data_IF_942470415584
#
_entry.id   IF_942470415584
#
_cell.length_a   1.000
_cell.length_b   1.000
_cell.length_c   1.000
_cell.angle_alpha   90.00
_cell.angle_beta   90.00
_cell.angle_gamma   90.00
#
_symmetry.space_group_name_H-M   'P 1'
#
loop_
_entity.id
_entity.type
_entity.pdbx_description
1 polymer ?
#
# COMPACT_ATOMS: atom_id res chain seq x y z
N UNK A 1 2.34 13.59 27.90
CA UNK A 1 3.50 12.77 27.51
C UNK A 1 2.64 11.69 27.27
N UNK A 2 2.10 11.44 25.99
CA UNK A 2 1.27 10.19 25.84
C UNK A 2 2.12 8.39 25.84
N UNK A 3 2.70 7.53 26.90
CA UNK A 3 3.32 6.55 26.40
C UNK A 3 3.08 5.76 25.31
N UNK A 4 3.71 5.82 24.58
CA UNK A 4 3.71 4.49 23.16
C UNK A 4 3.71 3.25 23.74
N UNK A 5 2.69 2.88 23.99
CA UNK A 5 2.49 1.03 24.05
C UNK A 5 2.87 0.45 23.47
N UNK A 6 3.10 -0.61 23.93
CA UNK A 6 3.13 -1.93 23.44
C UNK A 6 2.66 -2.50 22.12
N UNK A 7 1.19 -1.68 21.86
CA UNK A 7 0.09 -2.57 20.98
C UNK A 7 0.43 -1.06 19.80
N UNK A 8 1.19 -0.41 19.89
CA UNK A 8 1.69 1.09 18.88
C UNK A 8 2.82 0.51 18.22
N UNK A 9 3.59 0.16 19.34
CA UNK A 9 4.72 -0.70 18.37
C UNK A 9 4.52 -1.89 17.47
N UNK A 10 3.80 -2.33 18.07
CA UNK A 10 3.18 -3.83 16.82
C UNK A 10 2.54 -3.28 15.68
N UNK A 11 1.62 -2.17 15.87
CA UNK A 11 1.43 -1.71 14.92
C UNK A 11 1.71 -0.97 13.98
N UNK A 12 3.29 -0.44 14.08
CA UNK A 12 4.11 0.13 13.23
C UNK A 12 5.05 -0.80 12.54
N UNK A 13 5.27 -2.08 13.01
CA UNK A 13 5.84 -3.33 12.53
C UNK A 13 4.86 -3.98 11.55
N UNK A 14 3.89 -4.31 12.05
CA UNK A 14 2.77 -4.56 11.01
C UNK A 14 2.63 -3.76 9.51
N UNK A 15 2.52 -2.08 9.66
CA UNK A 15 2.61 -1.62 8.75
C UNK A 15 3.95 -1.57 8.00
N UNK A 16 4.95 -1.46 8.60
CA UNK A 16 5.88 -2.47 8.21
C UNK A 16 6.26 -3.31 7.22
N UNK A 17 5.94 -4.34 7.93
CA UNK A 17 5.97 -5.43 7.55
C UNK A 17 5.06 -5.80 5.70
N UNK A 18 3.44 -4.87 6.06
CA UNK A 18 3.11 -4.88 5.19
C UNK A 18 3.49 -4.65 3.67
N UNK A 19 4.18 -3.11 3.80
CA UNK A 19 4.66 -2.60 2.54
C UNK A 19 6.07 -3.41 2.13
N UNK A 20 6.52 -3.92 2.75
CA UNK A 20 7.43 -4.92 2.46
C UNK A 20 7.24 -6.19 1.75
N UNK A 21 5.92 -6.63 2.45
CA UNK A 21 5.92 -7.72 1.49
C UNK A 21 4.86 -7.30 0.27
N UNK A 22 4.34 -5.95 0.41
CA UNK A 22 3.83 -5.88 -0.76
C UNK A 22 5.04 -5.56 -2.11
N UNK A 23 6.12 -5.13 -1.62
CA UNK A 23 7.00 -4.82 -2.52
C UNK A 23 7.85 -6.30 -3.03
N UNK A 24 7.95 -7.30 -2.18
CA UNK A 24 8.16 -8.80 -2.57
C UNK A 24 7.61 -9.35 -2.80
N UNK A 25 6.44 -9.44 -2.54
CA UNK A 25 5.50 -10.88 -2.47
C UNK A 25 4.50 -10.39 -3.88
N UNK A 26 4.31 -9.38 -4.08
CA UNK A 26 3.38 -9.34 -5.39
C UNK A 26 3.90 -9.35 -6.46
N UNK A 27 5.40 -8.57 -6.71
CA UNK A 27 6.11 -8.96 -8.11
C UNK A 27 6.89 -10.27 -8.27
N UNK A 28 7.04 -11.47 -7.38
CA UNK A 28 7.54 -12.64 -7.08
C UNK A 28 6.01 -13.66 -7.51
N UNK A 29 5.16 -13.25 -6.53
CA UNK A 29 3.93 -14.25 -7.01
C UNK A 29 2.98 -14.43 -8.53
N UNK A 30 3.25 -15.72 -8.88
CA UNK A 30 2.27 -15.80 -9.72
C UNK A 30 1.88 -17.64 -9.82
N UNK A 31 0.81 -17.48 -10.31
CA UNK A 31 0.06 -19.02 -10.29
C UNK A 31 0.09 -19.54 -11.66
N UNK A 32 0.96 -20.17 -11.83
CA UNK A 32 0.92 -21.23 -13.23
C UNK A 32 -0.38 -22.38 -13.56
N UNK A 33 -1.22 -22.28 -12.27
CA UNK A 33 -3.00 -23.17 -12.57
C UNK A 33 -4.20 -22.22 -12.79
N UNK A 34 -3.39 -20.46 -13.12
CA UNK A 34 -4.70 -19.40 -13.15
C UNK A 34 -4.64 -19.46 -14.68
N UNK A 35 -6.00 -19.13 -15.44
CA UNK A 35 -5.59 -18.71 -16.56
C UNK A 35 -4.87 -17.59 -17.31
N UNK A 36 -4.96 -16.34 -16.16
CA UNK A 36 -3.65 -15.57 -16.41
C UNK A 36 -2.83 -15.80 -15.60
N UNK A 37 -1.81 -16.31 -15.39
CA UNK A 37 -0.58 -16.52 -14.78
C UNK A 37 -0.38 -15.61 -14.01
N UNK A 38 -0.13 -14.65 -14.11
CA UNK A 38 0.54 -13.25 -13.47
C UNK A 38 -0.48 -11.75 -13.29
N UNK A 39 -1.71 -12.29 -13.05
CA UNK A 39 -3.02 -10.65 -13.06
C UNK A 39 -3.75 -11.45 -11.97
N UNK A 40 -4.56 -11.84 -12.25
CA UNK A 40 -5.75 -11.66 -10.99
C UNK A 40 -5.11 -12.32 -9.32
N UNK A 41 -4.68 -13.21 -9.44
CA UNK A 41 -4.32 -13.97 -8.18
C UNK A 41 -3.03 -13.01 -7.01
N UNK A 42 -2.32 -12.05 -7.91
CA UNK A 42 -1.80 -10.94 -7.53
C UNK A 42 -2.29 -10.06 -7.07
N UNK A 43 -3.47 -9.49 -7.52
CA UNK A 43 -4.49 -8.41 -6.71
C UNK A 43 -4.82 -9.02 -5.45
N UNK A 44 -5.65 -10.52 -5.72
CA UNK A 44 -6.10 -10.89 -4.26
C UNK A 44 -4.96 -10.51 -3.55
N UNK A 45 -3.91 -11.00 -3.31
CA UNK A 45 -2.78 -10.83 -2.49
C UNK A 45 -2.81 -9.48 -2.05
N UNK A 46 -2.97 -8.65 -2.83
CA UNK A 46 -2.45 -6.95 -2.48
C UNK A 46 -3.45 -6.25 -1.71
N UNK A 47 -4.99 -6.92 -2.27
CA UNK A 47 -5.83 -6.34 -1.32
C UNK A 47 -6.05 -7.09 -0.19
N UNK A 48 -5.53 -8.09 0.11
CA UNK A 48 -5.48 -8.50 1.90
C UNK A 48 -4.51 -7.88 2.22
N UNK A 49 -3.34 -7.66 1.71
CA UNK A 49 -2.40 -6.90 2.82
C UNK A 49 -3.03 -5.52 2.80
N UNK A 50 -3.45 -4.57 1.85
CA UNK A 50 -4.25 -3.81 2.38
C UNK A 50 -5.22 -3.60 3.40
N UNK A 51 -5.82 -4.85 3.70
CA UNK A 51 -6.36 -4.72 4.46
C UNK A 51 -6.26 -5.00 5.90
N UNK A 52 -5.12 -5.78 5.84
CA UNK A 52 -4.25 -6.02 7.09
C UNK A 52 -3.76 -4.67 7.54
N UNK A 53 -2.80 -3.92 6.43
CA UNK A 53 -2.41 -2.79 7.09
C UNK A 53 -3.79 -2.06 7.38
N UNK A 54 -4.56 -1.63 6.79
CA UNK A 54 -6.08 -0.94 6.87
C UNK A 54 -5.98 -1.18 8.63
N UNK A 55 -6.61 -2.67 8.91
CA UNK A 55 -6.59 -3.06 9.82
C UNK A 55 -5.58 -2.41 11.55
N UNK A 56 -4.36 -2.73 11.06
CA UNK A 56 -3.47 -2.22 11.81
C UNK A 56 -3.43 -0.81 12.14
N UNK A 57 -3.75 -0.09 11.06
CA UNK A 57 -4.27 1.79 11.26
C UNK A 57 -4.86 2.06 11.86
N UNK A 58 -6.00 1.25 11.37
CA UNK A 58 -7.50 1.57 12.70
C UNK A 58 -7.27 1.07 14.42
N UNK A 59 -6.74 0.30 14.20
CA UNK A 59 -6.50 0.17 15.61
C UNK A 59 -5.17 0.93 16.45
N UNK A 60 -4.39 1.33 15.75
CA UNK A 60 -3.69 2.25 15.92
C UNK A 60 -4.31 3.82 16.55
N UNK A 61 -5.30 3.80 15.57
CA UNK A 61 -6.08 5.07 15.52
C UNK A 61 -6.84 5.11 17.04
N UNK A 62 -7.65 3.95 17.16
CA UNK A 62 -8.12 3.55 18.08
C UNK A 62 -7.52 3.54 19.65
N UNK A 63 -6.77 3.26 19.57
CA UNK A 63 -5.26 3.37 20.60
C UNK A 63 -5.30 4.72 21.28
N UNK A 64 -5.45 5.97 20.35
CA UNK A 64 -5.77 7.40 20.62
C UNK A 64 -3.81 7.64 19.82
N UNK A 65 -3.32 6.77 19.17
CA UNK A 65 -2.35 6.79 17.85
C UNK A 65 -2.20 7.90 17.17
N UNK A 66 -1.31 8.13 16.74
CA UNK A 66 -1.20 9.62 15.43
C UNK A 66 -1.24 8.10 14.12
N UNK A 67 -2.76 9.65 13.54
CA UNK A 67 -2.78 8.92 12.02
C UNK A 67 -1.69 9.15 11.24
N UNK A 68 -1.07 9.99 11.02
CA UNK A 68 -0.35 10.48 10.50
C UNK A 68 1.37 10.61 11.26
N UNK A 69 2.36 10.01 11.61
CA UNK A 69 3.38 10.49 12.17
C UNK A 69 4.14 11.60 11.94
N UNK A 70 4.22 12.47 12.73
CA UNK A 70 5.10 13.64 12.97
C UNK A 70 6.16 13.62 11.98
N UNK A 71 6.99 14.59 11.68
CA UNK A 71 8.30 14.49 11.13
C UNK A 71 8.92 14.66 12.48
N UNK A 72 9.83 13.77 12.82
CA UNK A 72 11.10 13.20 13.54
C UNK A 72 11.93 14.80 14.30
N UNK A 73 11.07 15.45 14.53
CA UNK A 73 12.00 16.43 15.55
C UNK A 73 11.40 16.34 17.06
N UNK A 74 12.66 15.41 17.62
CA UNK A 74 12.01 15.20 19.15
C UNK A 74 11.69 16.27 20.31
N UNK A 75 11.45 17.57 19.75
CA UNK A 75 11.19 18.70 20.43
C UNK A 75 9.51 18.45 20.70
N UNK A 76 9.19 17.62 22.40
CA UNK A 76 7.89 17.54 22.64
C UNK A 76 7.35 19.37 23.48
N UNK A 77 7.57 19.41 23.01
CA UNK A 77 7.22 20.83 22.99
C UNK A 77 5.57 21.41 22.09
N UNK A 78 4.64 20.92 22.72
CA UNK A 78 3.43 21.65 22.10
C UNK A 78 3.25 21.11 20.56
N UNK A 79 3.28 20.48 19.85
CA UNK A 79 2.65 20.82 18.18
C UNK A 79 1.27 20.98 18.51
N UNK A 80 0.05 21.72 18.19
CA UNK A 80 -0.99 22.12 18.07
C UNK A 80 -1.64 21.15 18.10
N UNK A 81 -2.97 20.80 18.71
CA UNK A 81 -3.95 19.61 18.16
C UNK A 81 -4.92 20.55 16.88
N UNK A 82 -4.23 19.63 16.00
CA UNK A 82 -4.11 20.01 13.83
C UNK A 82 -2.86 20.04 13.19
N UNK A 83 -2.06 19.98 13.78
CA UNK A 83 -0.62 20.35 13.25
C UNK A 83 -0.32 18.96 12.28
N UNK A 84 -1.11 17.91 12.37
CA UNK A 84 -1.62 16.57 11.60
C UNK A 84 -2.26 16.76 9.93
N UNK A 85 -3.13 17.80 10.50
CA UNK A 85 -4.23 17.94 9.80
C UNK A 85 -3.62 18.88 8.38
N UNK A 86 -2.82 19.66 9.04
CA UNK A 86 -2.36 20.95 8.34
C UNK A 86 -0.77 20.61 7.71
N UNK A 87 0.06 19.40 7.81
CA UNK A 87 0.86 18.35 7.52
C UNK A 87 0.36 17.58 6.38
N UNK A 88 -0.97 17.37 6.53
CA UNK A 88 -1.40 16.77 5.41
C UNK A 88 -2.16 17.14 4.03
N UNK A 89 -2.68 18.27 4.64
CA UNK A 89 -3.12 19.14 3.56
C UNK A 89 -2.34 19.64 2.81
N UNK A 90 -0.77 20.19 3.33
CA UNK A 90 0.16 20.90 2.61
C UNK A 90 0.98 20.12 1.79
N UNK A 91 0.73 18.46 1.77
CA UNK A 91 1.41 17.80 0.96
C UNK A 91 0.97 18.00 -0.56
N UNK A 92 2.25 17.95 -1.31
CA UNK A 92 1.37 18.82 -2.60
C UNK A 92 0.48 17.31 -3.56
N UNK A 93 1.29 16.38 -2.82
CA UNK A 93 0.83 14.80 -3.53
C UNK A 93 -0.77 14.65 -3.60
N UNK A 94 -0.90 15.41 -1.67
CA UNK A 94 -2.23 14.83 -1.17
C UNK A 94 -4.23 14.64 -2.65
N UNK A 95 -3.57 16.29 -3.33
CA UNK A 95 -4.56 16.86 -4.15
C UNK A 95 -4.54 15.56 -5.51
N UNK A 96 -3.27 15.43 -6.43
CA UNK A 96 -3.73 14.64 -7.33
C UNK A 96 -4.47 13.19 -6.81
N UNK A 97 -3.76 12.52 -5.84
CA UNK A 97 -4.11 11.29 -5.38
C UNK A 97 -6.06 11.68 -4.77
N UNK A 98 -6.41 12.24 -4.55
CA UNK A 98 -7.92 12.47 -3.85
C UNK A 98 -8.63 13.16 -4.72
N UNK A 99 -8.09 13.60 -5.96
CA UNK A 99 -8.52 13.79 -7.44
C UNK A 99 -8.94 12.38 -7.85
N UNK A 100 -7.99 11.76 -7.85
CA UNK A 100 -7.71 10.67 -8.79
C UNK A 100 -8.81 9.71 -7.83
N UNK A 101 -8.99 9.65 -6.06
CA UNK A 101 -9.96 8.25 -6.03
C UNK A 101 -11.39 8.74 -5.93
N UNK A 102 -11.56 10.29 -6.62
CA UNK A 102 -12.57 10.94 -6.85
C UNK A 102 -13.09 10.98 -8.21
N UNK A 103 -12.69 10.57 -9.25
CA UNK A 103 -12.85 10.16 -10.52
C UNK A 103 -13.20 9.12 -10.39
N UNK A 104 -12.11 7.99 -9.73
CA UNK A 104 -12.91 6.74 -9.78
C UNK A 104 -14.27 6.65 -9.05
N UNK A 105 -14.84 6.88 -7.85
CA UNK A 105 -15.72 6.38 -7.15
C UNK A 105 -16.66 7.22 -7.95
N UNK A 106 -16.85 8.84 -8.33
CA UNK A 106 -17.54 8.99 -8.96
C UNK A 106 -18.23 8.05 -10.52
N UNK A 107 -16.88 7.91 -11.36
CA UNK A 107 -17.25 7.03 -12.31
C UNK A 107 -17.69 5.26 -11.81
N UNK A 108 -17.45 4.86 -10.58
CA UNK A 108 -18.33 3.73 -10.02
C UNK A 108 -19.17 3.99 -10.50
N UNK A 109 -19.62 4.93 -9.46
CA UNK A 109 -21.69 5.72 -8.63
C UNK A 109 -22.13 5.70 -10.25
N UNK A 110 -21.73 6.38 -11.24
CA UNK A 110 -22.20 6.61 -12.51
C UNK A 110 -22.24 5.60 -13.08
N UNK A 111 -21.45 4.26 -13.22
CA UNK A 111 -21.47 3.36 -14.49
C UNK A 111 -22.54 2.77 -14.34
N UNK A 112 -22.81 1.89 -15.71
CA UNK A 112 -23.65 1.31 -15.98
C UNK A 112 -23.99 -0.19 -15.45
N UNK A 113 -22.43 -0.49 -15.14
CA UNK A 113 -22.20 -2.09 -14.56
C UNK A 113 -21.35 -1.62 -13.30
N UNK A 114 -21.97 -0.73 -12.33
CA UNK A 114 -21.36 -0.48 -10.77
C UNK A 114 -20.86 -1.35 -10.39
N UNK A 115 -21.07 -3.06 -10.10
CA UNK A 115 -20.40 -4.05 -9.73
C UNK A 115 -19.19 -4.63 -10.34
N UNK A 116 -19.59 -4.27 -11.78
CA UNK A 116 -17.72 -5.08 -12.86
C UNK A 116 -16.85 -3.46 -12.24
N UNK A 117 -17.68 -2.22 -12.15
CA UNK A 117 -16.53 -1.02 -11.57
C UNK A 117 -15.96 -1.12 -10.66
N UNK A 118 -16.87 -1.29 -9.66
CA UNK A 118 -15.54 -1.70 -8.15
C UNK A 118 -15.18 -2.89 -8.20
N UNK A 119 -15.34 -3.77 -8.46
CA UNK A 119 -14.74 -5.43 -7.82
C UNK A 119 -13.46 -5.80 -8.67
N UNK A 120 -14.15 -4.83 -10.21
CA UNK A 120 -13.27 -5.79 -11.69
C UNK A 120 -13.67 -6.71 -12.31
N UNK A 121 -13.64 -7.14 -13.75
CA UNK A 121 -14.26 -8.20 -14.27
C UNK A 121 -13.55 -9.29 -13.79
N UNK A 122 -14.34 -10.59 -13.64
CA UNK A 122 -13.45 -12.20 -13.64
C UNK A 122 -12.13 -12.10 -14.05
N UNK A 123 -12.10 -11.73 -15.19
CA UNK A 123 -10.78 -12.36 -15.64
C UNK A 123 -9.36 -11.32 -15.21
N UNK A 124 -9.63 -10.39 -14.39
CA UNK A 124 -8.44 -9.33 -13.97
C UNK A 124 -9.06 -8.51 -12.74
N UNK A 125 -9.65 -8.70 -12.04
CA UNK A 125 -10.23 -8.16 -10.62
C UNK A 125 -9.87 -6.64 -10.48
N UNK A 126 -9.68 -6.31 -12.06
CA UNK A 126 -9.58 -4.39 -11.68
C UNK A 126 -10.81 -3.79 -11.20
N UNK A 127 -10.38 -2.98 -10.27
CA UNK A 127 -11.87 -2.06 -10.07
C UNK A 127 -11.05 -1.45 -9.12
N UNK A 128 -12.15 -0.36 -8.88
CA UNK A 128 -11.68 1.38 -7.77
C UNK A 128 -11.72 0.17 -6.59
N UNK A 129 -12.04 -0.63 -5.77
CA UNK A 129 -11.48 -2.12 -4.86
C UNK A 129 -10.10 -2.04 -5.20
N UNK A 130 -9.70 -2.35 -6.17
CA UNK A 130 -7.61 -3.10 -5.95
C UNK A 130 -7.16 -1.41 -6.24
N UNK A 131 -8.03 -0.72 -7.12
CA UNK A 131 -7.45 1.27 -6.63
C UNK A 131 -7.24 1.55 -5.20
N UNK A 132 -8.11 1.44 -4.15
CA UNK A 132 -8.21 2.05 -3.13
C UNK A 132 -7.31 0.95 -2.31
N UNK A 133 -7.17 -0.19 -2.64
CA UNK A 133 -5.73 -1.07 -2.13
C UNK A 133 -4.56 -0.55 -2.19
N UNK A 134 -4.22 -0.11 -3.40
CA UNK A 134 -2.88 0.60 -4.04
C UNK A 134 -2.65 1.41 -3.06
N UNK A 135 -3.98 2.35 -3.22
CA UNK A 135 -3.58 3.85 -2.72
C UNK A 135 -3.50 3.89 -1.29
N UNK A 136 -4.12 2.69 -0.41
CA UNK A 136 -4.13 2.39 1.10
C UNK A 136 -2.59 2.65 1.48
N UNK A 137 -2.10 1.16 0.36
CA UNK A 137 -0.67 0.89 0.81
C UNK A 137 0.31 2.03 0.82
N UNK A 138 -0.01 2.62 -0.46
CA UNK A 138 0.67 3.69 -0.74
C UNK A 138 0.74 4.92 0.09
N UNK A 139 -0.49 5.11 0.77
CA UNK A 139 -0.97 6.40 1.58
C UNK A 139 -0.02 5.79 2.90
N UNK A 140 -0.53 4.48 3.27
CA UNK A 140 0.13 4.47 4.72
C UNK A 140 1.69 4.34 4.99
N UNK A 141 2.69 4.14 2.97
CA UNK A 141 3.57 3.87 3.38
C UNK A 141 3.88 5.23 3.65
N UNK A 142 3.32 6.29 3.19
CA UNK A 142 3.80 7.75 3.51
C UNK A 142 3.54 8.07 4.71
N UNK A 143 2.74 7.53 5.29
CA UNK A 143 2.41 8.30 6.60
C UNK A 143 3.27 7.79 7.79
N UNK A 144 3.87 6.14 7.28
CA UNK A 144 4.53 5.59 8.19
C UNK A 144 6.18 5.85 8.41
N UNK A 145 6.18 6.21 6.84
CA UNK A 145 8.19 6.07 6.23
C UNK A 145 8.56 7.31 6.90
N UNK A 146 9.66 7.11 8.36
CA UNK A 146 9.85 8.86 8.74
C UNK A 146 11.62 8.33 9.07
N UNK A 147 11.84 7.12 9.02
CA UNK A 147 13.08 6.61 9.27
C UNK A 147 13.99 6.51 7.98
N UNK A 148 15.53 6.95 7.97
CA UNK A 148 16.44 6.51 6.60
C UNK A 148 16.75 4.89 6.50
N UNK A 149 16.33 4.30 7.99
CA UNK A 149 16.45 2.60 7.48
C UNK A 149 15.58 2.11 7.02
N UNK A 150 14.05 2.61 6.86
CA UNK A 150 12.69 1.88 6.00
C UNK A 150 12.81 2.57 4.87
N UNK A 151 13.56 3.52 4.58
CA UNK A 151 14.04 3.67 3.05
C UNK A 151 14.88 2.65 2.77
N UNK A 152 16.23 2.77 3.40
CA UNK A 152 17.09 1.84 2.87
C UNK A 152 16.60 -0.02 2.68
N UNK A 153 15.53 -0.28 3.73
CA UNK A 153 14.61 -1.56 3.53
C UNK A 153 13.75 -1.65 2.51
N UNK A 154 13.77 -0.59 1.89
CA UNK A 154 12.45 -0.17 0.91
C UNK A 154 13.46 -0.43 -0.35
N UNK A 155 14.91 0.12 -0.51
CA UNK A 155 15.59 0.19 -1.72
C UNK A 155 16.04 -1.06 -1.64
N UNK A 156 16.29 -2.02 -0.50
CA UNK A 156 16.67 -3.20 -0.58
C UNK A 156 15.68 -4.23 -1.12
N UNK A 157 14.70 -4.09 -0.64
CA UNK A 157 13.55 -4.72 -1.04
C UNK A 157 12.95 -4.61 -2.80
N UNK A 158 13.36 -3.57 -2.84
CA UNK A 158 12.69 -3.31 -4.46
C UNK A 158 13.98 -4.17 -5.33
N UNK A 159 15.47 -3.63 -5.26
CA UNK A 159 16.54 -4.28 -5.62
C UNK A 159 16.51 -5.72 -5.89
N UNK A 160 16.46 -6.03 -4.36
CA UNK A 160 16.59 -7.89 -4.31
C UNK A 160 15.46 -8.81 -4.75
N UNK A 161 13.91 -8.05 -5.15
CA UNK A 161 13.32 -8.62 -6.20
C UNK A 161 13.05 -8.50 -6.95
N UNK A 162 13.96 -7.27 -8.04
CA UNK A 162 13.63 -6.97 -8.97
C UNK A 162 15.33 -7.66 -9.89
N UNK A 163 15.88 -8.60 -9.27
CA UNK A 163 16.82 -9.51 -9.78
C UNK A 163 16.53 -10.81 -10.31
N UNK A 164 15.82 -11.94 -9.13
CA UNK A 164 15.06 -13.18 -10.09
C UNK A 164 14.04 -12.70 -10.89
N UNK A 165 12.99 -11.66 -11.31
CA UNK A 165 12.40 -11.09 -12.03
C UNK A 165 12.86 -11.14 -12.85
N UNK A 166 14.03 -9.56 -13.53
CA UNK A 166 14.74 -9.49 -14.45
C UNK A 166 15.29 -10.93 -15.05
N UNK A 167 16.08 -11.73 -14.25
CA UNK A 167 16.54 -13.37 -14.63
C UNK A 167 15.27 -13.84 -15.13
N UNK A 168 13.97 -14.31 -14.64
CA UNK A 168 12.83 -14.39 -15.24
C UNK A 168 12.92 -14.22 -16.80
N UNK A 169 12.20 -13.21 -16.63
CA UNK A 169 12.59 -12.46 -17.60
C UNK A 169 13.38 -12.49 -19.08
N UNK A 170 14.55 -12.79 -18.67
CA UNK A 170 15.69 -13.18 -19.54
C UNK A 170 15.88 -14.61 -20.62
N UNK A 171 15.05 -15.38 -19.19
CA UNK A 171 14.81 -16.93 -19.38
C UNK A 171 13.37 -17.05 -20.37
N UNK A 172 12.59 -15.81 -20.38
CA UNK A 172 11.38 -16.28 -21.25
C UNK A 172 11.97 -15.80 -22.44
N UNK A 173 12.94 -14.57 -22.26
CA UNK A 173 13.43 -13.81 -24.40
C UNK A 173 13.83 -15.01 -24.61
N UNK A 174 14.35 -16.13 -24.15
CA UNK A 174 15.01 -16.98 -25.15
C UNK A 174 14.25 -18.64 -25.50
N UNK A 175 13.07 -18.18 -24.66
CA UNK A 175 12.05 -19.64 -24.73
C UNK A 175 12.46 -20.59 -24.10
N UNK A 176 13.08 -20.67 -23.16
CA UNK A 176 13.32 -21.03 -21.70
C UNK A 176 12.15 -21.85 -20.91
N UNK A 177 11.20 -20.59 -21.11
CA UNK A 177 9.88 -20.90 -20.19
C UNK A 177 8.95 -20.84 -21.23
N UNK A 178 8.08 -21.08 -21.79
CA UNK A 178 6.55 -21.16 -22.48
C UNK A 178 5.87 -20.25 -22.29
N UNK A 179 5.48 -19.64 -21.00
CA UNK A 179 4.77 -18.60 -19.72
C UNK A 179 5.15 -17.25 -20.65
#
# INVERSE_FOLDING_TARGET
>A
MMNRTKLDRWCDSILEAGWLAALVVSPLFFNVFSSRVFEPDKISLVRTIALVMMAAWAIKLANGGYAWLPPGNDSAEAQPQGANWRGFIKNPFIWPVGLMILAFVLSTIFSVAVFVSWFGSYQRLQGTYSFLAYVTIAGLTAATMRRPEQLRRFQHAVILTSLPISIYGVIQHYGLDPL
#
